data_IF_597033582915
#
_entry.id   IF_597033582915
#
_cell.length_a   1.000
_cell.length_b   1.000
_cell.length_c   1.000
_cell.angle_alpha   90.00
_cell.angle_beta   90.00
_cell.angle_gamma   90.00
#
_symmetry.space_group_name_H-M   'P 1'
#
loop_
_entity.id
_entity.type
_entity.pdbx_description
1 polymer ?
#
# COMPACT_ATOMS: atom_id res chain seq x y z
N UNK A 1 8.46 -48.53 2.52
CA UNK A 1 8.87 -47.40 3.01
C UNK A 1 8.34 -46.35 3.20
N UNK A 2 8.15 -45.88 4.21
CA UNK A 2 7.35 -44.30 4.32
C UNK A 2 8.73 -43.42 4.60
N UNK A 3 8.63 -42.57 3.92
CA UNK A 3 9.59 -41.39 3.76
C UNK A 3 9.64 -40.33 5.03
N UNK A 4 10.48 -40.45 5.79
CA UNK A 4 10.17 -39.33 6.96
C UNK A 4 10.35 -38.17 6.12
N UNK A 5 9.39 -36.92 6.52
CA UNK A 5 9.47 -35.77 6.54
C UNK A 5 10.68 -35.51 7.19
N UNK A 6 11.21 -34.54 6.84
CA UNK A 6 11.99 -33.37 7.25
C UNK A 6 11.61 -32.86 8.54
N UNK A 7 12.85 -33.12 9.42
CA UNK A 7 12.19 -32.24 10.77
C UNK A 7 12.64 -31.03 10.69
N UNK A 8 11.90 -30.04 10.72
CA UNK A 8 11.68 -28.65 10.59
C UNK A 8 13.44 -28.51 12.13
N UNK A 9 14.52 -28.11 11.68
CA UNK A 9 15.40 -27.54 12.89
C UNK A 9 15.00 -26.67 12.99
N UNK A 10 14.36 -26.19 14.52
CA UNK A 10 14.19 -25.15 14.84
C UNK A 10 15.28 -24.23 14.90
N UNK A 11 15.85 -22.94 14.67
CA UNK A 11 16.76 -22.04 14.61
C UNK A 11 16.89 -21.62 15.88
N UNK A 12 18.38 -21.29 16.22
CA UNK A 12 18.31 -20.99 17.79
C UNK A 12 18.63 -19.18 17.78
N UNK A 13 18.55 -18.61 18.68
CA UNK A 13 18.70 -17.07 19.09
C UNK A 13 19.47 -16.77 18.18
N UNK A 14 20.61 -17.00 18.20
CA UNK A 14 21.64 -16.29 17.39
C UNK A 14 21.22 -16.47 15.92
N UNK A 15 20.85 -17.31 15.28
CA UNK A 15 19.94 -17.14 14.00
C UNK A 15 19.26 -16.29 13.97
N UNK A 16 18.01 -15.92 14.69
CA UNK A 16 17.11 -15.21 14.97
C UNK A 16 17.82 -13.77 14.53
N UNK A 17 18.72 -13.29 15.73
CA UNK A 17 19.47 -12.27 15.38
C UNK A 17 19.87 -11.86 14.33
N UNK A 18 20.79 -12.85 13.84
CA UNK A 18 21.74 -12.71 12.53
C UNK A 18 20.52 -12.16 11.17
N UNK A 19 19.43 -12.97 10.84
CA UNK A 19 18.50 -12.63 10.48
C UNK A 19 17.77 -11.04 10.78
N UNK A 20 18.02 -10.47 11.61
CA UNK A 20 17.49 -8.68 11.46
C UNK A 20 18.67 -8.00 11.39
N UNK A 21 20.27 -8.45 11.67
CA UNK A 21 21.05 -7.88 11.29
C UNK A 21 21.70 -8.53 10.13
N UNK A 22 21.53 -8.83 9.15
CA UNK A 22 21.33 -9.13 7.79
C UNK A 22 20.40 -8.50 7.36
N UNK A 23 19.63 -8.40 7.59
CA UNK A 23 18.27 -7.41 6.82
C UNK A 23 18.66 -5.98 7.04
N UNK A 24 19.13 -5.94 8.28
CA UNK A 24 19.62 -4.11 8.59
C UNK A 24 20.69 -3.73 7.83
N UNK A 25 21.60 -5.08 7.24
CA UNK A 25 22.94 -4.18 6.49
C UNK A 25 22.54 -3.32 5.39
N UNK A 26 22.61 -2.37 5.40
CA UNK A 26 22.78 -1.42 3.84
C UNK A 26 23.73 -1.83 2.86
N UNK A 27 23.25 -2.63 1.96
CA UNK A 27 24.34 -3.46 1.00
C UNK A 27 23.29 -3.35 -0.50
N UNK A 28 24.34 -3.15 -1.07
CA UNK A 28 23.60 -2.89 -3.19
C UNK A 28 23.19 -4.16 -2.95
N UNK A 29 23.38 -5.61 -2.27
CA UNK A 29 23.10 -6.44 -2.45
C UNK A 29 21.86 -7.35 -1.92
N UNK A 30 20.66 -7.56 -2.54
CA UNK A 30 19.44 -8.36 -1.54
C UNK A 30 20.12 -9.62 -0.78
N UNK A 31 19.88 -9.31 0.53
CA UNK A 31 20.07 -10.19 1.40
C UNK A 31 19.54 -11.37 1.66
N UNK A 32 19.23 -12.38 0.11
CA UNK A 32 18.61 -13.22 -0.02
C UNK A 32 18.83 -14.87 0.91
N UNK A 33 19.92 -14.81 1.98
CA UNK A 33 20.11 -16.03 2.68
C UNK A 33 19.12 -15.36 4.04
N UNK A 34 19.32 -13.95 4.37
CA UNK A 34 18.21 -13.36 5.14
C UNK A 34 16.64 -13.82 5.11
N UNK A 35 16.52 -13.17 4.15
CA UNK A 35 14.99 -13.52 3.87
C UNK A 35 14.49 -15.03 3.39
N UNK A 36 15.53 -15.83 2.90
CA UNK A 36 14.91 -17.39 2.96
C UNK A 36 14.83 -17.82 4.34
N UNK A 37 15.82 -17.76 4.85
CA UNK A 37 16.08 -18.04 6.67
C UNK A 37 14.31 -16.92 7.52
N UNK A 38 14.44 -16.48 7.42
CA UNK A 38 12.88 -15.20 7.73
C UNK A 38 11.54 -16.15 7.25
N UNK A 39 12.04 -16.96 5.97
CA UNK A 39 10.90 -17.23 5.43
C UNK A 39 10.57 -19.02 6.21
N UNK A 40 11.73 -19.65 6.49
CA UNK A 40 11.56 -20.86 6.74
C UNK A 40 11.44 -20.74 8.67
N UNK A 41 11.67 -19.39 8.86
CA UNK A 41 11.41 -19.01 10.81
C UNK A 41 9.94 -18.48 10.99
N UNK A 42 9.27 -18.19 10.08
CA UNK A 42 7.70 -17.59 9.52
C UNK A 42 7.64 -16.70 11.45
N UNK A 43 7.02 -17.78 12.40
CA UNK A 43 6.49 -17.40 13.10
C UNK A 43 7.21 -17.17 14.37
N UNK A 44 8.71 -16.87 14.49
CA UNK A 44 9.34 -16.61 15.29
C UNK A 44 10.34 -15.70 14.73
N UNK A 45 10.30 -14.80 13.26
CA UNK A 45 10.40 -13.98 12.56
C UNK A 45 9.30 -13.08 12.76
N UNK A 46 7.99 -13.23 12.97
CA UNK A 46 7.07 -12.03 12.93
C UNK A 46 7.53 -11.15 14.00
N UNK A 47 7.35 -11.43 15.17
CA UNK A 47 7.68 -10.28 16.24
C UNK A 47 9.05 -9.01 15.86
N UNK A 48 10.45 -10.27 15.54
CA UNK A 48 11.23 -9.53 15.29
C UNK A 48 11.19 -8.66 14.31
N UNK A 49 10.20 -8.46 13.04
CA UNK A 49 9.74 -7.62 12.11
C UNK A 49 9.47 -6.56 12.71
N UNK A 50 7.90 -7.39 13.43
CA UNK A 50 7.44 -6.12 14.09
C UNK A 50 7.90 -5.07 14.57
N UNK A 51 8.67 -5.35 15.72
CA UNK A 51 9.72 -4.56 16.57
C UNK A 51 11.01 -3.17 15.58
N UNK A 52 11.14 -4.34 14.71
CA UNK A 52 12.10 -3.42 13.42
C UNK A 52 11.30 -2.49 13.09
N UNK A 53 10.14 -2.71 12.20
CA UNK A 53 9.28 -1.54 12.81
C UNK A 53 8.68 -0.32 13.18
N UNK A 54 8.31 -0.75 14.44
CA UNK A 54 8.40 0.34 15.55
C UNK A 54 9.79 0.77 16.02
N UNK A 55 10.69 0.03 15.99
CA UNK A 55 11.60 1.30 16.33
C UNK A 55 11.69 2.03 15.47
N UNK A 56 12.41 1.76 13.96
CA UNK A 56 12.28 2.49 13.03
C UNK A 56 11.49 3.77 12.74
N UNK A 57 9.70 3.30 13.22
CA UNK A 57 8.66 4.32 12.89
C UNK A 57 9.02 5.68 14.05
N UNK A 58 9.19 5.22 15.88
CA UNK A 58 9.91 5.59 16.84
C UNK A 58 10.77 6.85 16.28
N UNK A 59 12.15 5.83 15.98
CA UNK A 59 13.21 7.25 15.55
C UNK A 59 12.72 8.15 14.65
N UNK A 60 11.84 7.70 13.71
CA UNK A 60 11.87 8.84 12.54
C UNK A 60 10.43 10.22 13.18
N UNK A 61 10.02 9.32 14.03
CA UNK A 61 9.02 10.30 14.77
C UNK A 61 9.91 11.65 15.26
N UNK A 62 10.76 11.30 15.79
CA UNK A 62 11.76 11.91 16.76
C UNK A 62 12.94 12.57 16.08
N UNK A 63 12.40 12.67 14.40
CA UNK A 63 13.51 13.30 13.65
C UNK A 63 14.84 12.54 13.64
N UNK A 64 15.09 11.34 13.96
CA UNK A 64 16.13 10.66 13.75
C UNK A 64 16.58 10.00 12.82
N UNK A 65 17.51 9.97 12.18
CA UNK A 65 17.40 9.24 10.36
C UNK A 65 17.75 7.59 11.19
N UNK A 66 16.70 6.64 10.19
CA UNK A 66 16.55 5.52 10.44
C UNK A 66 17.91 4.93 9.56
N UNK A 67 18.92 4.49 9.79
CA UNK A 67 20.15 3.97 9.24
C UNK A 67 19.90 2.34 8.88
N UNK A 68 19.26 1.43 9.47
CA UNK A 68 18.58 0.38 9.14
C UNK A 68 17.72 -0.12 8.22
N UNK A 69 18.19 -1.00 7.29
CA UNK A 69 16.66 -1.58 6.12
C UNK A 69 15.87 -2.45 6.75
N UNK A 70 16.27 -2.78 7.94
CA UNK A 70 15.38 -4.09 8.45
C UNK A 70 14.02 -3.69 8.17
N UNK A 71 13.48 -2.53 8.90
CA UNK A 71 11.99 -2.10 8.47
C UNK A 71 11.38 -2.10 7.05
N UNK A 72 12.35 -1.62 5.98
CA UNK A 72 12.23 -1.90 4.80
C UNK A 72 11.53 -3.29 4.61
N UNK A 73 12.58 -4.42 4.74
CA UNK A 73 12.27 -5.90 4.50
C UNK A 73 11.46 -6.47 5.34
N UNK A 74 10.51 -5.44 6.34
CA UNK A 74 9.83 -6.18 7.19
C UNK A 74 8.67 -5.80 6.53
N UNK A 75 8.40 -4.64 5.85
CA UNK A 75 6.72 -4.34 5.14
C UNK A 75 6.72 -5.42 4.64
N UNK A 76 7.33 -6.25 3.40
CA UNK A 76 7.33 -7.21 2.74
C UNK A 76 7.21 -7.96 3.29
N UNK A 77 8.12 -9.00 4.26
CA UNK A 77 8.17 -10.01 4.70
C UNK A 77 6.70 -10.23 5.40
N UNK A 78 5.99 -9.11 6.51
CA UNK A 78 4.85 -9.19 6.65
C UNK A 78 3.65 -9.38 6.14
N UNK A 79 4.04 -8.98 4.67
CA UNK A 79 3.00 -8.87 3.71
C UNK A 79 3.15 -10.50 3.10
N UNK A 80 3.55 -10.94 2.88
CA UNK A 80 3.82 -12.43 2.38
C UNK A 80 3.58 -13.26 3.27
N UNK A 81 4.00 -13.21 3.72
CA UNK A 81 3.72 -13.40 5.72
C UNK A 81 1.92 -13.73 6.24
N UNK A 82 1.46 -12.80 5.77
CA UNK A 82 0.15 -12.34 5.59
C UNK A 82 -0.03 -12.16 7.20
N UNK A 83 0.49 -11.27 7.72
CA UNK A 83 1.01 -11.39 9.47
C UNK A 83 0.02 -10.40 9.77
N UNK A 84 -1.16 -10.52 10.01
CA UNK A 84 -2.19 -9.42 10.48
C UNK A 84 -1.89 -9.10 12.09
N UNK A 85 -0.85 -9.41 12.74
CA UNK A 85 -0.42 -9.11 13.84
C UNK A 85 0.35 -7.66 13.33
N UNK A 86 0.44 -7.54 12.60
CA UNK A 86 1.79 -6.67 11.62
C UNK A 86 1.30 -5.40 11.14
N UNK A 87 -0.30 -5.45 11.23
CA UNK A 87 -0.73 -4.41 10.68
C UNK A 87 -0.52 -2.91 11.60
N UNK A 88 -0.98 -3.15 13.08
CA UNK A 88 -0.81 -2.11 13.30
C UNK A 88 0.56 -1.23 13.63
N UNK A 89 1.66 -2.10 13.42
CA UNK A 89 2.89 -1.06 13.52
C UNK A 89 3.29 -0.74 11.88
N UNK A 90 2.85 -1.16 11.15
CA UNK A 90 2.67 -0.76 9.60
C UNK A 90 1.58 0.45 9.18
N UNK A 91 0.52 0.45 9.78
CA UNK A 91 -0.19 1.40 10.00
C UNK A 91 0.44 2.90 10.79
N UNK A 92 0.87 2.84 11.88
CA UNK A 92 2.01 3.38 12.08
C UNK A 92 2.71 3.81 11.60
N UNK A 93 3.96 3.29 10.83
CA UNK A 93 4.63 3.77 10.05
C UNK A 93 4.45 4.46 8.81
N UNK A 94 3.29 4.33 8.17
CA UNK A 94 2.60 4.75 6.60
C UNK A 94 2.14 6.00 7.22
N UNK A 95 1.76 6.34 8.59
CA UNK A 95 0.55 7.36 9.22
C UNK A 95 1.47 8.40 9.40
N UNK A 96 3.29 8.27 9.67
CA UNK A 96 3.70 9.49 10.11
C UNK A 96 3.66 10.59 9.29
N UNK A 97 3.68 12.07 10.25
CA UNK A 97 3.02 12.89 9.30
C UNK A 97 4.35 13.89 7.99
N UNK A 98 3.89 14.36 6.95
CA UNK A 98 5.06 14.77 5.71
C UNK A 98 5.73 13.29 5.10
N UNK A 99 7.01 13.50 4.84
CA UNK A 99 8.23 12.88 4.33
C UNK A 99 8.55 11.42 5.11
N UNK A 100 7.81 11.52 6.36
CA UNK A 100 8.60 10.55 6.88
C UNK A 100 8.32 9.22 6.87
N UNK A 101 6.90 8.52 5.84
CA UNK A 101 7.09 7.58 5.15
C UNK A 101 8.01 7.48 3.70
N UNK A 102 7.88 8.23 3.18
CA UNK A 102 9.27 8.00 2.53
C UNK A 102 10.56 7.60 2.74
N UNK A 103 10.92 8.62 4.12
CA UNK A 103 12.14 8.25 4.60
C UNK A 103 12.44 6.84 4.79
N UNK A 104 11.34 6.46 5.29
CA UNK A 104 11.36 4.73 5.65
C UNK A 104 10.87 3.84 4.83
N UNK A 105 10.14 3.69 3.59
CA UNK A 105 9.62 2.65 2.49
C UNK A 105 10.36 3.37 1.18
N UNK A 106 10.96 4.74 1.14
CA UNK A 106 11.68 5.30 0.02
C UNK A 106 10.14 4.67 -1.49
N UNK A 107 10.40 4.68 -2.67
CA UNK A 107 9.80 4.14 -3.79
C UNK A 107 8.22 3.36 -3.48
N UNK A 108 8.51 2.56 -2.72
CA UNK A 108 7.66 1.49 -1.34
C UNK A 108 6.18 2.00 -1.72
N UNK A 109 6.22 3.48 -1.26
CA UNK A 109 5.02 4.28 -0.73
C UNK A 109 4.53 3.84 -2.20
N UNK A 110 5.26 4.57 -3.01
CA UNK A 110 4.31 4.62 -4.08
C UNK A 110 3.99 3.38 -5.24
N UNK A 111 4.53 2.26 -5.05
CA UNK A 111 4.72 1.39 -5.75
C UNK A 111 4.14 0.32 -5.37
N UNK A 112 4.26 0.06 -4.16
CA UNK A 112 3.57 -1.50 -3.85
C UNK A 112 2.64 -1.61 -2.27
N UNK A 113 2.55 -0.36 -2.21
CA UNK A 113 1.83 -0.22 -0.54
C UNK A 113 0.39 -0.30 -0.78
N UNK A 114 -0.18 -0.16 -2.03
CA UNK A 114 -1.95 -0.62 -2.22
C UNK A 114 -1.75 -2.10 -2.08
N UNK A 115 -1.09 -3.25 -3.06
CA UNK A 115 -0.95 -4.61 -3.03
C UNK A 115 -1.12 -5.04 -1.32
N UNK A 116 -0.12 -4.10 -0.53
CA UNK A 116 0.47 -4.49 0.99
C UNK A 116 -0.81 -4.16 1.88
N UNK A 117 -1.55 -3.23 1.30
CA UNK A 117 -2.56 -2.66 2.68
C UNK A 117 -3.81 -3.38 2.37
N UNK A 118 -3.65 -4.03 1.09
CA UNK A 118 -5.13 -5.00 0.71
C UNK A 118 -4.87 -6.60 1.51
N UNK A 119 -3.73 -7.21 1.59
CA UNK A 119 -3.10 -8.24 2.46
C UNK A 119 -4.17 -7.49 3.86
N UNK A 120 -3.57 -6.51 4.83
CA UNK A 120 -3.53 -6.50 6.05
C UNK A 120 -5.31 -5.94 6.59
N UNK A 121 -5.77 -4.85 5.34
CA UNK A 121 -7.04 -4.29 5.92
C UNK A 121 -8.04 -5.37 6.13
N UNK A 122 -8.96 -5.33 7.20
CA UNK A 122 -9.96 -6.24 7.29
C UNK A 122 -11.81 -5.59 6.65
N UNK A 123 -11.32 -4.65 6.69
CA UNK A 123 -12.53 -4.03 6.25
C UNK A 123 -12.15 -2.67 5.21
N UNK A 124 -12.92 -2.49 4.04
CA UNK A 124 -12.62 -1.19 3.25
C UNK A 124 -12.73 -0.18 4.06
N UNK A 125 -13.61 0.08 5.01
CA UNK A 125 -13.15 1.42 6.11
C UNK A 125 -12.19 2.22 6.61
N UNK A 126 -11.03 0.98 6.84
CA UNK A 126 -10.14 1.29 7.38
C UNK A 126 -9.33 2.33 6.50
N UNK A 127 -9.68 1.65 5.00
CA UNK A 127 -8.55 2.63 3.94
C UNK A 127 -9.44 4.27 3.77
N UNK A 128 -11.01 3.97 4.01
CA UNK A 128 -11.47 5.42 4.14
C UNK A 128 -11.20 6.10 5.21
N UNK A 129 -10.49 6.18 6.03
CA UNK A 129 -10.17 6.41 7.55
C UNK A 129 -8.78 6.93 7.05
N UNK A 130 -7.92 6.57 6.40
CA UNK A 130 -6.60 6.77 5.91
C UNK A 130 -6.79 7.57 4.53
N UNK A 131 -7.83 7.48 3.93
CA UNK A 131 -7.97 8.46 2.67
C UNK A 131 -8.69 10.24 3.39
N UNK A 132 -9.71 9.63 4.04
CA UNK A 132 -10.45 10.88 5.25
C UNK A 132 -8.95 11.91 5.60
N UNK A 133 -7.89 10.97 6.81
CA UNK A 133 -7.31 11.66 7.25
C UNK A 133 -6.10 12.60 6.29
N UNK A 134 -6.13 13.62 6.38
CA UNK A 134 -5.18 15.20 5.82
C UNK A 134 -3.88 15.15 6.36
N UNK A 135 -3.83 14.80 7.70
CA UNK A 135 -2.56 14.66 8.08
C UNK A 135 -1.74 13.27 7.34
N UNK A 136 -1.93 12.42 7.38
CA UNK A 136 -1.32 11.34 6.05
C UNK A 136 -0.89 12.18 4.90
N UNK A 137 0.27 11.52 4.44
CA UNK A 137 0.80 11.81 3.18
C UNK A 137 -0.17 11.62 1.86
N UNK A 138 -0.20 12.26 1.00
CA UNK A 138 -0.83 12.29 -0.14
C UNK A 138 -0.63 11.02 -0.82
N UNK A 139 0.47 10.51 -0.97
CA UNK A 139 0.57 9.29 -1.60
C UNK A 139 0.49 8.27 -1.14
N UNK A 140 0.16 8.12 0.44
CA UNK A 140 -0.28 7.18 1.64
C UNK A 140 -1.78 7.26 1.13
N UNK A 141 -2.34 8.36 1.34
CA UNK A 141 -3.32 8.46 1.29
C UNK A 141 -4.15 7.94 -0.65
N UNK A 142 -3.01 8.09 -1.42
CA UNK A 142 -3.85 7.62 -2.90
C UNK A 142 -3.55 6.24 -2.86
N UNK A 143 -2.55 5.10 -2.37
CA UNK A 143 -2.41 3.86 -2.39
C UNK A 143 -3.54 3.33 -1.44
N UNK A 144 -3.99 3.95 -0.56
CA UNK A 144 -5.42 3.56 0.17
C UNK A 144 -6.59 3.45 -0.80
N UNK A 145 -6.25 4.27 -1.56
CA UNK A 145 -7.92 4.83 -2.89
C UNK A 145 -7.48 3.40 -3.84
N UNK A 146 -6.05 3.27 -4.08
CA UNK A 146 -6.10 2.15 -5.09
C UNK A 146 -6.24 0.61 -4.44
N UNK A 147 -5.90 0.53 -3.18
CA UNK A 147 -6.08 -0.69 -2.63
C UNK A 147 -7.54 -1.23 -2.40
N UNK A 148 -8.30 -0.10 -2.56
CA UNK A 148 -9.49 -1.27 -3.25
C UNK A 148 -10.08 -1.81 -4.47
N UNK A 149 -9.20 -1.38 -5.46
CA UNK A 149 -8.92 -2.45 -6.75
C UNK A 149 -8.86 -3.71 -6.23
N UNK A 150 -7.72 -3.67 -5.38
CA UNK A 150 -6.97 -5.14 -5.05
C UNK A 150 -7.99 -6.12 -4.13
N UNK A 151 -8.59 -5.31 -3.58
CA UNK A 151 -10.19 -5.37 -2.53
C UNK A 151 -11.16 -6.48 -3.67
N UNK A 152 -11.39 -5.26 -4.98
CA UNK A 152 -12.39 -5.88 -5.39
C UNK A 152 -11.64 -7.45 -6.52
N UNK A 153 -10.20 -7.28 -6.97
CA UNK A 153 -9.72 -8.44 -7.68
C UNK A 153 -10.05 -9.75 -6.68
N UNK A 154 -9.61 -8.97 -5.20
CA UNK A 154 -9.92 -10.80 -4.40
C UNK A 154 -10.93 -10.93 -4.26
N UNK A 155 -12.10 -10.26 -4.54
CA UNK A 155 -13.40 -10.15 -4.05
C UNK A 155 -13.90 -10.13 -2.62
N UNK A 156 -13.45 -9.32 -2.13
CA UNK A 156 -13.37 -8.58 -1.40
C UNK A 156 -14.42 -7.44 -0.71
N UNK A 157 -14.21 -6.58 -2.14
CA UNK A 157 -15.15 -6.22 -2.37
C UNK A 157 -16.32 -5.82 -3.96
N UNK A 158 -17.44 -5.21 -3.99
CA UNK A 158 -17.62 -5.28 -5.48
C UNK A 158 -16.95 -3.59 -6.19
N UNK A 159 -17.06 -3.92 -7.57
CA UNK A 159 -17.07 -2.95 -8.76
C UNK A 159 -18.01 -1.04 -7.87
N UNK A 160 -18.68 -1.81 -7.70
CA UNK A 160 -19.70 -0.41 -7.45
C UNK A 160 -19.48 0.06 -5.92
N UNK A 161 -19.08 -1.21 -5.12
CA UNK A 161 -19.19 -0.72 -3.61
C UNK A 161 -17.75 0.34 -3.87
N UNK A 162 -16.59 -0.16 -4.77
CA UNK A 162 -15.87 0.79 -4.52
C UNK A 162 -15.82 1.96 -5.00
N UNK A 163 -16.44 2.30 -6.72
CA UNK A 163 -17.04 2.92 -7.10
C UNK A 163 -17.42 4.21 -5.85
N UNK A 164 -18.99 3.21 -5.42
CA UNK A 164 -19.84 4.52 -4.25
C UNK A 164 -18.94 4.86 -3.21
N UNK A 165 -17.74 4.38 -2.81
CA UNK A 165 -16.71 5.24 -2.19
C UNK A 165 -15.95 6.00 -2.55
N UNK A 166 -15.21 5.51 -3.79
CA UNK A 166 -14.26 6.82 -4.33
C UNK A 166 -15.26 8.15 -4.77
N UNK A 167 -16.45 7.43 -5.38
CA UNK A 167 -17.01 8.48 -5.80
C UNK A 167 -17.32 9.89 -4.66
N UNK A 168 -17.73 9.06 -3.76
CA UNK A 168 -17.78 10.23 -2.26
C UNK A 168 -16.62 11.17 -1.98
N UNK A 169 -15.80 10.19 -2.05
CA UNK A 169 -13.88 10.97 -1.53
C UNK A 169 -14.10 12.11 -2.65
N UNK A 170 -14.26 11.82 -4.17
CA UNK A 170 -14.15 12.72 -5.16
C UNK A 170 -15.24 14.23 -4.28
N UNK A 171 -16.49 13.77 -4.61
CA UNK A 171 -17.05 14.72 -4.10
C UNK A 171 -16.76 15.64 -2.84
N UNK A 172 -16.38 15.12 -1.62
CA UNK A 172 -15.73 15.87 -0.67
C UNK A 172 -14.83 16.36 -1.33
N UNK A 173 -13.54 15.93 -1.80
CA UNK A 173 -12.42 16.69 -2.28
C UNK A 173 -12.81 17.90 -3.30
N UNK A 174 -13.36 17.73 -4.29
CA UNK A 174 -14.42 18.76 -5.22
C UNK A 174 -15.10 19.82 -4.56
N UNK A 175 -15.27 19.82 -3.59
CA UNK A 175 -15.80 20.59 -2.42
C UNK A 175 -14.92 21.54 -1.70
N UNK A 176 -13.50 20.58 -1.16
CA UNK A 176 -12.78 21.12 -0.51
C UNK A 176 -11.52 22.03 -1.66
N UNK A 177 -11.86 22.04 -2.51
CA UNK A 177 -10.69 22.48 -3.75
C UNK A 177 -9.32 21.88 -3.83
N UNK A 178 -9.44 20.46 -2.65
CA UNK A 178 -8.34 19.49 -2.91
C UNK A 178 -7.51 19.04 -4.28
N UNK A 179 -6.51 19.95 -5.26
CA UNK A 179 -6.48 19.40 -5.95
C UNK A 179 -5.50 17.85 -6.32
N UNK A 180 -4.86 18.17 -5.68
CA UNK A 180 -3.62 16.44 -5.57
C UNK A 180 -4.63 15.21 -5.16
N UNK A 181 -5.87 15.78 -4.17
CA UNK A 181 -6.46 14.14 -4.03
C UNK A 181 -7.72 14.28 -5.08
N UNK A 182 -8.37 15.56 -5.91
CA UNK A 182 -9.05 15.49 -7.04
C UNK A 182 -8.09 14.65 -7.99
N UNK A 183 -6.62 14.42 -8.20
CA UNK A 183 -6.23 13.93 -9.24
C UNK A 183 -6.03 12.80 -9.07
N UNK A 184 -5.42 12.36 -7.87
CA UNK A 184 -5.68 10.95 -7.66
C UNK A 184 -6.43 10.32 -7.45
N UNK A 185 -7.87 10.26 -7.20
CA UNK A 185 -9.36 9.94 -7.41
C UNK A 185 -9.35 9.97 -8.16
N UNK A 186 -9.00 10.95 -9.45
CA UNK A 186 -9.50 10.38 -10.99
C UNK A 186 -8.52 9.78 -12.16
N UNK A 187 -7.13 9.35 -11.53
CA UNK A 187 -6.48 8.54 -11.97
C UNK A 187 -6.81 7.34 -11.48
N UNK A 188 -6.86 7.25 -10.46
CA UNK A 188 -7.55 5.55 -9.30
C UNK A 188 -8.88 5.32 -10.34
N UNK A 189 -9.54 6.04 -10.79
CA UNK A 189 -11.60 6.08 -10.75
C UNK A 189 -10.72 5.67 -12.50
N UNK A 190 -10.04 6.30 -13.33
CA UNK A 190 -9.81 5.63 -14.57
C UNK A 190 -9.76 4.36 -15.06
N UNK A 191 -9.11 3.31 -13.74
CA UNK A 191 -8.82 1.45 -13.38
C UNK A 191 -10.30 1.07 -13.36
N UNK A 192 -11.22 2.24 -13.16
CA UNK A 192 -12.76 1.08 -12.97
C UNK A 192 -13.46 1.54 -14.53
N UNK A 193 -13.11 2.11 -15.43
CA UNK A 193 -13.60 2.76 -16.46
C UNK A 193 -15.17 3.49 -16.47
N UNK A 194 -15.29 4.61 -15.29
CA UNK A 194 -16.05 5.22 -14.84
C UNK A 194 -17.33 5.52 -15.35
N UNK A 195 -17.52 5.24 -16.45
CA UNK A 195 -19.30 5.83 -17.06
C UNK A 195 -19.55 6.42 -16.43
N UNK A 196 -20.76 5.50 -15.34
CA UNK A 196 -21.16 6.28 -13.73
C UNK A 196 -20.91 7.78 -13.21
N UNK A 197 -19.48 8.02 -13.30
CA UNK A 197 -18.92 9.22 -12.91
C UNK A 197 -18.20 10.01 -13.70
N UNK A 198 -18.43 9.83 -15.16
CA UNK A 198 -18.14 11.10 -15.86
C UNK A 198 -18.40 12.70 -16.25
N UNK A 199 -19.88 12.46 -15.75
CA UNK A 199 -20.05 14.27 -15.38
C UNK A 199 -19.11 14.60 -14.28
N UNK A 200 -19.08 13.94 -13.31
CA UNK A 200 -18.54 14.72 -12.04
C UNK A 200 -17.10 14.71 -12.62
N UNK A 201 -16.27 13.66 -12.79
CA UNK A 201 -15.16 14.01 -13.52
C UNK A 201 -14.76 14.99 -14.66
N UNK A 202 -15.70 15.47 -15.54
CA UNK A 202 -15.70 16.12 -16.48
C UNK A 202 -15.79 17.94 -15.60
N UNK A 203 -16.92 17.73 -14.64
CA UNK A 203 -17.21 18.85 -14.16
C UNK A 203 -15.71 19.23 -13.27
N UNK A 204 -14.99 18.60 -12.61
CA UNK A 204 -13.57 18.80 -11.97
C UNK A 204 -12.58 19.48 -12.89
N UNK A 205 -12.46 18.83 -14.51
CA UNK A 205 -11.61 19.32 -14.89
C UNK A 205 -12.15 20.71 -16.11
N UNK A 206 -13.67 20.86 -15.57
CA UNK A 206 -14.02 22.13 -16.00
C UNK A 206 -13.89 23.45 -15.41
N UNK A 207 -13.56 23.17 -13.80
CA UNK A 207 -13.45 23.81 -13.02
C UNK A 207 -11.60 23.86 -12.22
N UNK A 208 -11.13 23.42 -13.73
CA UNK A 208 -9.46 23.78 -13.20
C UNK A 208 -9.41 23.15 -11.56
N UNK A 209 -9.62 22.35 -11.31
CA UNK A 209 -9.26 21.26 -9.85
C UNK A 209 -8.65 20.07 -10.28
N UNK A 210 -8.28 19.88 -11.64
CA UNK A 210 -7.81 18.26 -11.84
C UNK A 210 -6.45 18.61 -12.48
N UNK A 211 -5.22 18.48 -12.21
CA UNK A 211 -3.96 18.42 -12.24
C UNK A 211 -3.55 17.96 -13.62
N UNK A 212 -3.76 18.80 -14.44
CA UNK A 212 -3.29 17.84 -16.11
C UNK A 212 -1.91 17.73 -16.26
N UNK A 213 -1.16 18.29 -15.52
CA UNK A 213 0.62 17.95 -15.34
C UNK A 213 0.57 15.87 -14.52
N UNK A 214 -0.34 15.67 -13.85
CA UNK A 214 -0.71 14.68 -13.54
C UNK A 214 -1.86 13.47 -14.23
N UNK A 215 -2.86 14.12 -14.57
CA UNK A 215 -3.78 13.32 -15.19
C UNK A 215 -4.03 13.55 -16.63
N UNK A 216 -3.56 12.86 -17.88
CA UNK A 216 -3.72 13.50 -18.72
C UNK A 216 -5.30 13.50 -19.44
N UNK A 217 -5.86 13.75 -19.53
CA UNK A 217 -7.47 14.17 -19.78
C UNK A 217 -7.89 12.87 -21.39
N UNK A 218 -7.13 12.69 -22.07
CA UNK A 218 -7.64 11.67 -22.97
C UNK A 218 -7.45 10.70 -22.64
N UNK A 219 -6.67 10.35 -21.50
CA UNK A 219 -6.40 8.62 -21.09
C UNK A 219 -8.01 8.62 -20.78
N UNK A 220 -8.55 9.42 -19.27
CA UNK A 220 -9.24 9.33 -18.49
C UNK A 220 -10.62 9.44 -19.37
N UNK A 221 -10.70 10.36 -20.61
CA UNK A 221 -12.04 10.02 -21.99
C UNK A 221 -11.99 8.49 -23.03
N UNK A 222 -10.82 8.30 -22.70
CA UNK A 222 -10.95 6.92 -23.48
C UNK A 222 -11.75 5.92 -22.19
N UNK A 223 -10.68 5.81 -21.15
CA UNK A 223 -11.50 5.04 -20.11
C UNK A 223 -12.87 4.89 -19.54
N UNK A 224 -13.12 6.07 -19.80
CA UNK A 224 -14.59 6.31 -19.33
C UNK A 224 -15.74 5.45 -21.12
N UNK A 225 -15.23 5.75 -22.28
CA UNK A 225 -15.04 5.07 -23.05
C UNK A 225 -15.46 3.52 -23.17
N UNK A 226 -14.39 3.00 -22.63
CA UNK A 226 -14.12 1.52 -22.99
C UNK A 226 -14.86 1.20 -21.90
N UNK A 227 -15.19 2.11 -20.48
CA UNK A 227 -16.17 1.30 -19.69
C UNK A 227 -15.38 -0.47 -18.91
N UNK A 228 -16.56 -1.20 -18.80
CA UNK A 228 -15.99 -2.52 -18.56
C UNK A 228 -14.94 -2.97 -19.07
N UNK A 229 -14.83 -3.10 -19.88
CA UNK A 229 -13.93 -3.02 -20.94
C UNK A 229 -12.00 -2.75 -20.26
N UNK A 230 -12.24 -1.41 -20.13
CA UNK A 230 -10.68 -0.85 -19.29
C UNK A 230 -11.32 -1.03 -18.10
N UNK A 231 -11.90 -1.44 -17.03
CA UNK A 231 -11.90 -2.06 -15.72
C UNK A 231 -11.36 -3.59 -15.61
N UNK A 232 -11.98 -4.65 -16.69
CA UNK A 232 -11.62 -5.80 -16.74
C UNK A 232 -9.91 -5.87 -17.29
N UNK A 233 -9.58 -4.83 -18.11
CA UNK A 233 -8.08 -5.28 -18.45
C UNK A 233 -6.82 -5.04 -17.31
N UNK A 234 -7.18 -3.80 -16.94
CA UNK A 234 -7.04 -3.25 -15.57
C UNK A 234 -6.50 -4.00 -14.57
N UNK A 235 -8.02 -4.62 -14.36
CA UNK A 235 -7.99 -6.04 -12.97
C UNK A 235 -6.72 -7.06 -13.32
N UNK A 236 -6.91 -7.30 -14.24
CA UNK A 236 -6.29 -8.43 -14.97
C UNK A 236 -4.91 -8.33 -15.02
N UNK A 237 -4.17 -6.92 -14.74
CA UNK A 237 -3.18 -6.65 -14.92
C UNK A 237 -2.23 -6.62 -13.25
N UNK A 238 -3.30 -7.29 -12.70
CA UNK A 238 -2.63 -6.50 -10.65
C UNK A 238 -2.31 -7.98 -10.87
N UNK A 239 -0.99 -7.72 -10.00
CA UNK A 239 -0.10 -9.12 -9.71
C UNK A 239 -0.70 -9.96 -8.52
#
# INVERSE_FOLDING_TARGET
>A
MMEEAPKEVAADESDLKWIIESLAEGSRVLPEQAIRAAQENRQRAVPLLIDALRRATEDAARGIKVESNAHFFALFLLAEFRAQEGWPAIRAAISLPGEAPFDLFGDAITEDLAPIMSVFVESADELDAIIDDRQINEYVRWQAMYAFLYLVRDGRLTRAEALARLERHLRAAIERKECAAISSLIITLSDYGPVELAELIREAFRSDLANEFLIDRKDVEEGIQEGDARFQRELQQLP
#
